data_IF_358305082984
#
_entry.id   IF_358305082984
#
_cell.length_a   1.000
_cell.length_b   1.000
_cell.length_c   1.000
_cell.angle_alpha   90.00
_cell.angle_beta   90.00
_cell.angle_gamma   90.00
#
_symmetry.space_group_name_H-M   'P 1'
#
loop_
_entity.id
_entity.type
_entity.pdbx_description
1 polymer ?
#
# COMPACT_ATOMS: atom_id res chain seq x y z
N UNK A 1 19.10 -15.02 -6.34
CA UNK A 1 17.24 -14.58 -6.15
C UNK A 1 17.88 -13.24 -4.55
N UNK A 2 17.10 -11.99 -5.06
CA UNK A 2 16.95 -11.00 -3.61
C UNK A 2 16.34 -11.78 -2.45
N UNK A 3 17.30 -11.19 -1.06
CA UNK A 3 17.08 -11.68 -0.17
C UNK A 3 15.66 -11.63 0.53
N UNK A 4 14.61 -10.72 0.13
CA UNK A 4 13.45 -10.18 0.53
C UNK A 4 12.15 -11.40 -0.19
N UNK A 5 12.89 -12.08 -0.61
CA UNK A 5 11.74 -13.36 -1.72
C UNK A 5 12.49 -14.67 -1.51
N UNK A 6 11.97 -15.11 -0.39
CA UNK A 6 12.25 -16.72 0.53
C UNK A 6 11.17 -17.21 0.77
N UNK A 7 11.01 -18.28 0.39
CA UNK A 7 9.69 -18.92 0.68
C UNK A 7 8.99 -19.00 2.15
N UNK A 8 9.94 -18.63 3.11
CA UNK A 8 9.92 -18.80 4.60
C UNK A 8 9.16 -17.48 5.11
N UNK A 9 9.29 -16.39 4.28
CA UNK A 9 8.34 -15.02 3.93
C UNK A 9 7.37 -15.04 3.91
N UNK A 10 7.43 -15.91 2.56
CA UNK A 10 5.72 -16.21 2.15
C UNK A 10 4.76 -16.91 3.04
N UNK A 11 5.90 -18.05 3.59
CA UNK A 11 4.78 -18.94 4.89
C UNK A 11 4.41 -18.17 6.06
N UNK A 12 5.08 -17.00 6.64
CA UNK A 12 4.89 -16.42 7.87
C UNK A 12 3.74 -15.57 7.27
N UNK A 13 3.63 -15.11 6.05
CA UNK A 13 2.82 -13.77 5.42
C UNK A 13 1.53 -14.71 5.76
N UNK A 14 1.60 -15.51 4.70
CA UNK A 14 0.28 -16.67 4.68
C UNK A 14 -0.06 -17.08 5.93
N UNK A 15 0.64 -17.34 7.26
CA UNK A 15 0.16 -17.95 8.32
C UNK A 15 -0.68 -16.65 9.44
N UNK A 16 -0.14 -15.61 9.28
CA UNK A 16 -0.78 -14.31 9.94
C UNK A 16 -1.71 -13.68 8.71
N UNK A 17 -1.66 -13.76 7.69
CA UNK A 17 -2.86 -13.12 6.95
C UNK A 17 -3.55 -13.94 5.69
N UNK A 18 -3.33 -15.16 5.56
CA UNK A 18 -4.03 -16.20 4.71
C UNK A 18 -4.14 -15.75 3.25
N UNK A 19 -5.52 -15.20 3.04
CA UNK A 19 -5.85 -15.07 1.60
C UNK A 19 -6.08 -13.33 1.33
N UNK A 20 -5.88 -12.84 2.17
CA UNK A 20 -5.91 -11.19 2.15
C UNK A 20 -4.43 -11.11 1.46
N UNK A 21 -3.49 -11.92 1.04
CA UNK A 21 -1.96 -11.08 0.79
C UNK A 21 -2.24 -11.42 -0.57
N UNK A 22 -1.66 -9.57 -1.20
CA UNK A 22 -1.17 -9.38 -2.78
C UNK A 22 0.16 -9.19 -2.31
N UNK A 23 0.69 -10.08 -3.72
CA UNK A 23 2.56 -10.29 -3.91
C UNK A 23 2.04 -10.66 -5.26
N UNK A 24 3.02 -9.68 -6.06
CA UNK A 24 4.05 -10.21 -7.38
C UNK A 24 4.12 -12.05 -7.58
N UNK A 25 3.48 -12.68 -8.37
CA UNK A 25 4.08 -14.15 -8.26
C UNK A 25 3.74 -15.04 -7.28
N UNK A 26 2.47 -14.37 -6.31
CA UNK A 26 2.36 -15.39 -5.10
C UNK A 26 1.19 -16.11 -5.31
N UNK A 27 0.43 -16.36 -6.75
CA UNK A 27 -0.50 -17.20 -7.12
C UNK A 27 0.20 -18.68 -7.19
N UNK A 28 1.27 -18.42 -7.60
CA UNK A 28 1.67 -19.76 -8.02
C UNK A 28 2.31 -21.02 -7.13
N UNK A 29 2.47 -20.39 -5.94
CA UNK A 29 2.41 -21.23 -4.56
C UNK A 29 1.19 -21.20 -3.42
N UNK A 30 0.31 -20.28 -3.90
CA UNK A 30 -1.05 -20.44 -3.12
C UNK A 30 -2.06 -20.31 -3.74
N UNK A 31 -2.64 -21.41 -4.21
CA UNK A 31 -4.42 -21.30 -4.78
C UNK A 31 -5.23 -20.21 -3.40
N UNK A 32 -5.53 -19.05 -4.15
CA UNK A 32 -6.60 -18.31 -3.55
C UNK A 32 -5.79 -17.03 -2.82
N UNK A 33 -4.71 -16.93 -3.29
CA UNK A 33 -3.84 -15.37 -3.31
C UNK A 33 -4.32 -14.64 -4.41
N UNK A 34 -4.36 -13.34 -4.41
CA UNK A 34 -4.96 -12.34 -5.67
C UNK A 34 -3.46 -11.76 -6.10
N UNK A 35 -3.11 -12.11 -7.84
CA UNK A 35 -2.30 -11.51 -8.71
C UNK A 35 -2.23 -10.20 -8.40
N UNK A 36 -0.86 -9.48 -8.07
CA UNK A 36 -0.88 -8.17 -8.34
C UNK A 36 0.01 -8.16 -9.60
N UNK A 37 -0.08 -7.05 -10.64
CA UNK A 37 0.43 -6.83 -11.80
C UNK A 37 1.57 -5.84 -11.38
N UNK A 38 2.45 -6.23 -12.14
CA UNK A 38 3.68 -5.77 -12.11
C UNK A 38 3.77 -4.35 -12.36
N UNK A 39 5.14 -3.39 -11.57
CA UNK A 39 4.52 -1.85 -11.84
C UNK A 39 3.19 -1.72 -11.12
N UNK A 40 2.34 -1.59 -11.12
CA UNK A 40 1.45 -0.62 -10.24
C UNK A 40 1.36 -0.31 -9.17
N UNK A 41 2.60 1.22 -8.47
CA UNK A 41 2.77 1.63 -7.41
C UNK A 41 1.34 2.30 -7.19
N UNK A 42 0.29 2.47 -8.27
CA UNK A 42 -0.82 3.39 -8.36
C UNK A 42 -1.97 2.90 -7.58
N UNK A 43 -1.60 1.45 -7.56
CA UNK A 43 -2.88 0.39 -6.67
C UNK A 43 -2.86 0.29 -5.33
N UNK A 44 -1.24 0.47 -4.90
CA UNK A 44 -1.24 0.58 -3.23
C UNK A 44 -1.75 1.59 -2.68
N UNK A 45 -2.62 1.77 -1.96
CA UNK A 45 -3.04 2.62 -0.62
C UNK A 45 -1.65 2.79 -0.12
N UNK A 46 -0.81 2.73 0.26
CA UNK A 46 0.01 2.96 1.02
C UNK A 46 1.05 4.05 -0.03
N UNK A 47 0.70 3.43 -1.18
CA UNK A 47 2.06 4.44 -1.79
C UNK A 47 1.79 6.01 -2.41
N UNK A 48 0.20 5.97 -2.70
CA UNK A 48 -0.62 6.68 -3.33
C UNK A 48 -0.98 8.08 -2.31
N UNK A 49 -1.22 7.04 -1.14
CA UNK A 49 -1.47 7.82 0.09
C UNK A 49 -1.02 8.12 1.30
N UNK A 50 0.09 6.97 1.68
CA UNK A 50 -0.28 6.86 3.56
C UNK A 50 1.21 7.44 3.54
N UNK A 51 2.01 6.82 2.65
CA UNK A 51 3.45 7.64 2.76
C UNK A 51 3.43 9.81 2.66
N UNK A 52 2.80 9.55 1.84
CA UNK A 52 3.03 11.35 1.55
C UNK A 52 1.96 12.09 2.71
N UNK A 53 1.18 11.38 2.64
CA UNK A 53 0.11 12.27 4.09
C UNK A 53 1.11 11.83 5.58
N UNK A 54 1.48 10.76 5.71
CA UNK A 54 2.89 10.70 6.98
C UNK A 54 3.74 11.90 7.28
N UNK A 55 4.49 11.91 5.70
CA UNK A 55 4.96 12.73 5.98
C UNK A 55 4.59 14.52 5.78
N UNK A 56 3.82 14.64 5.45
CA UNK A 56 3.66 16.01 5.99
C UNK A 56 2.95 16.24 7.17
N UNK A 57 1.86 15.16 7.86
CA UNK A 57 2.12 15.38 9.32
C UNK A 57 3.08 15.35 10.09
N UNK A 58 4.03 14.35 9.80
CA UNK A 58 5.15 14.15 10.94
C UNK A 58 6.13 15.46 10.54
N UNK A 59 6.33 15.95 9.23
CA UNK A 59 7.29 17.24 9.05
C UNK A 59 7.01 18.10 9.61
N UNK A 60 5.34 18.79 9.57
CA UNK A 60 4.66 19.88 9.99
C UNK A 60 5.36 20.37 11.52
N UNK A 61 5.69 19.65 12.44
CA UNK A 61 6.12 19.86 13.42
C UNK A 61 7.84 20.24 13.30
N UNK A 62 8.85 19.73 12.34
CA UNK A 62 9.54 19.71 12.09
C UNK A 62 10.87 19.24 13.70
N UNK A 63 10.15 18.02 13.71
CA UNK A 63 11.28 17.28 14.63
C UNK A 63 12.86 17.27 14.52
N UNK A 64 13.39 17.77 15.51
CA UNK A 64 14.74 17.65 15.36
C UNK A 64 15.93 16.74 16.46
N UNK A 65 14.93 15.65 16.91
CA UNK A 65 15.91 14.53 17.23
C UNK A 65 15.26 13.36 17.27
N UNK A 66 15.25 12.19 17.70
CA UNK A 66 14.92 10.86 16.89
C UNK A 66 13.88 10.45 18.29
N UNK A 67 13.44 10.82 18.98
CA UNK A 67 12.82 10.87 20.01
C UNK A 67 11.16 11.59 19.82
N UNK A 68 11.56 13.03 19.50
CA UNK A 68 10.50 13.76 18.84
C UNK A 68 9.30 13.04 17.10
N UNK A 69 10.63 12.82 16.66
CA UNK A 69 10.20 11.74 15.64
C UNK A 69 9.65 10.69 15.68
N UNK A 70 10.02 9.62 16.42
CA UNK A 70 9.12 8.75 17.14
C UNK A 70 8.11 8.58 17.34
N UNK A 71 8.08 9.94 18.21
CA UNK A 71 6.44 10.58 19.10
C UNK A 71 5.91 10.92 17.55
N UNK A 72 5.71 12.03 16.94
CA UNK A 72 5.58 12.54 16.04
C UNK A 72 4.19 11.47 14.84
N UNK A 73 5.43 10.25 14.21
CA UNK A 73 5.22 9.19 13.90
C UNK A 73 3.88 8.61 14.10
N UNK A 74 3.96 8.32 15.78
CA UNK A 74 2.53 7.75 16.48
C UNK A 74 1.61 8.14 16.37
N UNK A 75 1.51 9.52 16.35
CA UNK A 75 1.00 10.58 17.14
C UNK A 75 0.23 10.90 15.46
N UNK A 76 0.76 10.52 14.38
CA UNK A 76 0.13 11.23 13.34
C UNK A 76 -0.32 9.98 12.78
N UNK A 77 -0.50 8.39 13.52
CA UNK A 77 -0.89 7.36 12.99
C UNK A 77 -2.11 7.31 13.44
N UNK A 78 -1.92 8.12 14.79
CA UNK A 78 -3.27 7.68 16.37
C UNK A 78 -4.26 9.09 15.65
N UNK A 79 -3.96 10.20 15.00
CA UNK A 79 -4.55 10.65 14.03
C UNK A 79 -5.56 10.45 12.95
N UNK A 80 -5.37 9.45 12.15
CA UNK A 80 -5.78 9.04 11.08
C UNK A 80 -6.89 8.59 11.89
N UNK A 81 -8.25 9.57 10.91
CA UNK A 81 -9.80 8.95 11.24
C UNK A 81 -9.70 7.84 10.55
N UNK A 82 -11.08 7.04 10.26
CA UNK A 82 -11.63 5.76 9.96
C UNK A 82 -12.11 6.13 8.91
N UNK A 83 -13.22 7.66 8.88
CA UNK A 83 -13.78 8.02 7.72
C UNK A 83 -12.23 8.30 6.50
N UNK A 84 -11.40 8.85 7.11
CA UNK A 84 -9.96 8.93 5.67
C UNK A 84 -10.06 7.48 5.29
N UNK A 85 -9.71 6.40 5.96
CA UNK A 85 -9.49 5.11 5.96
C UNK A 85 -10.69 4.81 4.69
N UNK A 86 -12.17 4.88 5.01
CA UNK A 86 -13.12 4.77 4.12
C UNK A 86 -13.20 4.86 2.86
N UNK A 87 -12.09 6.21 2.73
CA UNK A 87 -12.28 7.24 1.79
C UNK A 87 -11.15 6.52 0.57
N UNK A 88 -9.75 6.32 1.68
CA UNK A 88 -8.81 5.47 0.71
C UNK A 88 -9.26 3.81 0.01
N UNK A 89 -10.23 3.06 0.97
CA UNK A 89 -10.30 1.99 0.25
C UNK A 89 -11.36 2.08 -1.08
N UNK A 90 -12.25 3.51 -0.91
CA UNK A 90 -13.25 4.34 -1.85
C UNK A 90 -12.50 3.95 -3.15
N UNK A 91 -11.46 5.05 -3.13
CA UNK A 91 -10.27 5.53 -4.34
C UNK A 91 -9.17 4.19 -4.81
N UNK A 92 -9.23 3.28 -3.64
CA UNK A 92 -8.95 2.08 -4.41
C UNK A 92 -9.29 1.34 -5.43
N UNK A 93 -10.78 0.98 -4.69
CA UNK A 93 -11.76 0.43 -5.71
C UNK A 93 -11.92 0.93 -6.83
N UNK A 94 -11.94 2.16 -6.82
CA UNK A 94 -11.80 3.22 -8.08
C UNK A 94 -11.37 2.83 -9.42
N UNK A 95 -10.18 3.38 -8.48
CA UNK A 95 -8.39 2.34 -9.44
C UNK A 95 -8.45 1.04 -9.88
N UNK A 96 -8.71 0.66 -9.47
CA UNK A 96 -8.93 -0.90 -9.71
C UNK A 96 -10.38 -1.10 -10.91
N UNK A 97 -11.27 -0.62 -10.42
CA UNK A 97 -12.12 -0.47 -11.83
C UNK A 97 -11.58 0.25 -12.90
N UNK A 98 -10.83 1.56 -12.75
CA UNK A 98 -10.14 2.14 -13.90
C UNK A 98 -9.17 0.95 -14.58
N UNK A 99 -8.50 0.47 -14.06
CA UNK A 99 -7.37 -0.46 -14.25
C UNK A 99 -8.53 -1.66 -15.33
N UNK A 100 -9.31 -1.75 -14.54
CA UNK A 100 -10.11 -3.31 -15.69
C UNK A 100 -10.44 -2.64 -16.95
N UNK A 101 -11.08 -1.07 -16.97
CA UNK A 101 -11.17 -0.25 -18.15
C UNK A 101 -10.64 0.17 -19.08
N UNK A 102 -9.13 0.15 -18.79
CA UNK A 102 -7.98 0.55 -19.59
C UNK A 102 -7.46 -0.84 -19.59
N UNK A 103 -7.88 -1.42 -19.77
CA UNK A 103 -6.95 -2.44 -20.65
C UNK A 103 -6.88 -2.41 -22.32
N UNK A 104 -7.95 -1.29 -22.36
CA UNK A 104 -7.72 -1.18 -24.04
C UNK A 104 -6.91 0.58 -24.33
N UNK A 105 -6.18 0.88 -23.51
CA UNK A 105 -5.32 2.18 -23.59
C UNK A 105 -4.56 2.84 -22.19
N UNK A 106 -2.89 2.58 -22.59
CA UNK A 106 -1.96 2.66 -22.12
C UNK A 106 -2.40 3.77 -21.09
N UNK A 107 -1.74 3.77 -19.69
CA UNK A 107 -1.59 3.99 -18.27
C UNK A 107 -0.65 5.50 -18.06
N UNK A 108 -0.17 6.16 -19.23
CA UNK A 108 0.41 7.05 -19.00
C UNK A 108 0.15 8.11 -18.98
N UNK A 109 -0.98 8.60 -19.30
CA UNK A 109 -1.47 10.36 -19.04
C UNK A 109 -2.51 10.39 -18.04
N UNK A 110 -2.64 11.40 -17.54
CA UNK A 110 -3.61 11.86 -17.28
C UNK A 110 -4.36 12.18 -15.35
N UNK A 111 -3.24 12.39 -14.58
CA UNK A 111 -3.96 13.17 -13.42
C UNK A 111 -2.93 14.03 -13.04
N UNK A 112 -2.80 14.79 -13.29
CA UNK A 112 -2.68 16.59 -12.50
C UNK A 112 -3.87 16.62 -12.07
#
# INVERSE_FOLDING_TARGET
MPHHRTDSVFDTINSVFGALVIVYQYPKSYPGALHWPPYSPDLNPCDFFLWGHMKDLVYRKKPTDLISLKKSITDSFASIKRKTLELVTDKFVTRLRYCITSEDSDFGNFLH
#
